data_IF_069611930282
#
_entry.id   IF_069611930282
#
_cell.length_a   1.000
_cell.length_b   1.000
_cell.length_c   1.000
_cell.angle_alpha   90.00
_cell.angle_beta   90.00
_cell.angle_gamma   90.00
#
_symmetry.space_group_name_H-M   'P 1'
#
loop_
_entity.id
_entity.type
_entity.pdbx_description
1 polymer ?
#
# COMPACT_ATOMS: atom_id res chain seq x y z
N UNK A 1 10.87 -19.02 -9.51
CA UNK A 1 11.06 -17.35 -8.58
C UNK A 1 10.56 -17.57 -7.41
N UNK A 2 11.57 -17.51 -6.44
CA UNK A 2 11.32 -16.65 -4.84
C UNK A 2 10.62 -15.51 -4.84
N UNK A 3 9.76 -15.19 -4.59
CA UNK A 3 8.99 -13.86 -4.48
C UNK A 3 9.53 -13.12 -3.14
N UNK A 4 9.33 -12.37 -2.86
CA UNK A 4 10.52 -11.31 -1.89
C UNK A 4 9.14 -11.03 -0.82
N UNK A 5 7.73 -11.06 -1.53
CA UNK A 5 7.03 -10.85 -0.62
C UNK A 5 5.89 -11.68 -1.05
N UNK A 6 5.36 -12.82 -0.07
CA UNK A 6 4.21 -13.63 -0.68
C UNK A 6 2.91 -13.75 -0.22
N UNK A 7 1.66 -13.61 -0.27
CA UNK A 7 0.41 -13.03 0.58
C UNK A 7 -0.54 -14.04 -0.30
N UNK A 8 -0.74 -14.98 0.75
CA UNK A 8 -2.17 -15.84 0.03
C UNK A 8 -3.27 -15.54 1.33
N UNK A 9 -4.75 -15.85 1.05
CA UNK A 9 -5.96 -15.98 1.43
C UNK A 9 -5.59 -14.93 2.66
N UNK A 10 -4.80 -13.78 2.54
CA UNK A 10 -5.23 -12.72 3.77
C UNK A 10 -6.92 -12.27 4.32
N UNK A 11 -7.16 -12.79 5.43
CA UNK A 11 -8.41 -12.30 6.36
C UNK A 11 -7.77 -11.58 7.54
N UNK A 12 -8.58 -10.85 7.17
CA UNK A 12 -8.79 -9.38 8.62
C UNK A 12 -9.90 -9.56 8.90
N UNK A 13 -9.94 -9.80 10.57
CA UNK A 13 -11.74 -9.78 10.54
C UNK A 13 -11.70 -8.66 12.29
N UNK A 14 -13.05 -8.15 12.21
CA UNK A 14 -13.30 -7.44 13.49
C UNK A 14 -14.66 -8.04 13.80
N UNK A 15 -14.89 -8.03 15.22
CA UNK A 15 -16.49 -8.21 16.18
C UNK A 15 -17.23 -7.24 15.56
N UNK A 16 -18.49 -7.76 15.23
CA UNK A 16 -19.29 -6.81 14.86
C UNK A 16 -20.55 -7.36 15.34
N UNK A 17 -20.79 -6.55 16.23
CA UNK A 17 -22.57 -6.91 17.30
C UNK A 17 -22.54 -8.73 17.75
N UNK A 18 -23.47 -9.62 17.01
CA UNK A 18 -23.44 -10.85 17.40
C UNK A 18 -22.44 -11.34 15.79
N UNK A 19 -21.96 -11.49 15.11
CA UNK A 19 -21.07 -11.63 14.07
C UNK A 19 -19.63 -11.25 14.02
N UNK A 20 -18.33 -11.67 12.71
CA UNK A 20 -17.61 -11.14 12.26
C UNK A 20 -17.52 -10.17 11.00
N UNK A 21 -16.98 -9.35 10.81
CA UNK A 21 -17.48 -9.27 9.44
C UNK A 21 -15.73 -8.94 8.98
N UNK A 22 -14.96 -8.90 7.91
CA UNK A 22 -13.92 -9.62 7.21
C UNK A 22 -13.28 -8.07 6.16
N UNK A 23 -13.13 -6.71 6.37
CA UNK A 23 -12.57 -5.52 5.46
C UNK A 23 -11.91 -6.30 4.71
N UNK A 24 -10.52 -7.10 5.02
CA UNK A 24 -9.51 -7.59 4.09
C UNK A 24 -10.03 -9.30 3.91
N UNK A 25 -10.72 -9.90 2.81
CA UNK A 25 -11.27 -11.28 2.96
C UNK A 25 -11.09 -11.73 1.56
N UNK A 26 -9.17 -13.01 1.63
CA UNK A 26 -9.23 -13.39 0.97
C UNK A 26 -8.25 -13.11 -0.67
N UNK A 27 -7.54 -12.02 0.10
CA UNK A 27 -6.44 -10.89 -0.43
C UNK A 27 -5.43 -11.84 -0.64
N UNK A 28 -4.94 -12.08 -1.87
CA UNK A 28 -3.27 -12.70 -2.27
C UNK A 28 -2.69 -12.17 -3.73
N UNK A 29 -1.69 -11.87 -3.21
CA UNK A 29 -0.38 -10.47 -4.51
C UNK A 29 0.85 -11.30 -3.69
N UNK A 30 2.00 -11.14 -4.72
CA UNK A 30 3.14 -11.11 -4.30
C UNK A 30 3.78 -9.90 -4.84
N UNK A 31 5.31 -9.58 -4.32
CA UNK A 31 5.85 -8.84 -4.67
C UNK A 31 7.56 -9.28 -5.01
N UNK A 32 7.85 -8.87 -6.23
CA UNK A 32 9.47 -9.11 -6.84
C UNK A 32 10.43 -8.59 -6.54
N UNK A 33 11.97 -8.63 -6.17
CA UNK A 33 12.27 -7.67 -5.94
C UNK A 33 12.74 -6.73 -6.88
N UNK A 34 12.65 -5.69 -6.02
CA UNK A 34 13.07 -4.52 -7.21
C UNK A 34 11.58 -3.57 -7.78
N UNK A 35 10.68 -4.56 -7.62
CA UNK A 35 9.23 -4.47 -8.40
C UNK A 35 8.83 -3.26 -7.33
N UNK A 36 7.74 -2.44 -8.33
CA UNK A 36 6.32 -1.99 -7.75
C UNK A 36 5.44 -2.27 -7.71
N UNK A 37 4.45 -2.86 -6.61
CA UNK A 37 3.20 -3.40 -6.78
C UNK A 37 2.62 -2.48 -6.58
N UNK A 38 1.39 -1.57 -7.24
CA UNK A 38 0.21 -0.60 -6.86
C UNK A 38 -0.72 -1.52 -5.89
N UNK A 39 -1.15 -1.15 -4.91
CA UNK A 39 -2.44 -1.39 -4.59
C UNK A 39 -3.66 -0.20 -4.44
N UNK A 40 -4.55 -0.37 -5.85
CA UNK A 40 -5.58 1.12 -5.74
C UNK A 40 -7.02 0.24 -5.04
N UNK A 41 -7.98 1.91 -4.95
CA UNK A 41 -9.30 1.25 -5.03
C UNK A 41 -9.87 2.61 -4.36
N UNK A 42 -10.97 2.21 -4.18
CA UNK A 42 -11.45 3.71 -2.95
C UNK A 42 -11.40 3.73 -1.29
N UNK A 43 -11.11 4.70 -1.04
CA UNK A 43 -11.42 4.76 0.39
C UNK A 43 -12.23 3.77 1.15
N UNK A 44 -11.91 3.29 2.25
CA UNK A 44 -12.63 1.83 2.41
C UNK A 44 -12.19 0.83 1.97
N UNK A 45 -11.93 0.38 1.20
CA UNK A 45 -11.84 -0.75 0.29
C UNK A 45 -10.88 -2.07 1.13
N UNK A 46 -10.19 -1.91 2.29
CA UNK A 46 -9.52 -2.51 2.92
C UNK A 46 -7.55 -2.30 2.72
N UNK A 47 -6.93 -1.10 1.90
CA UNK A 47 -5.89 -1.38 1.22
C UNK A 47 -4.57 -1.40 2.74
N UNK A 48 -5.02 -0.04 3.11
CA UNK A 48 -4.34 0.53 4.72
C UNK A 48 -4.52 -0.66 5.68
N UNK A 49 -5.96 -1.67 5.79
CA UNK A 49 -5.70 -2.88 6.77
C UNK A 49 -4.86 -4.05 6.00
N UNK A 50 -4.82 -4.13 4.86
CA UNK A 50 -3.96 -5.48 4.19
C UNK A 50 -2.34 -4.79 4.75
N UNK A 51 -1.91 -3.53 4.53
CA UNK A 51 -0.37 -3.53 4.70
C UNK A 51 -0.14 -3.50 6.18
N UNK A 52 -1.21 -3.30 6.82
CA UNK A 52 -0.96 -3.06 8.62
C UNK A 52 -0.55 -4.73 8.63
N UNK A 53 -1.63 -5.52 8.56
CA UNK A 53 -1.32 -7.00 8.35
C UNK A 53 -0.11 -7.80 8.28
N UNK A 54 1.10 -7.40 6.96
CA UNK A 54 1.72 -7.31 6.72
C UNK A 54 2.82 -7.22 7.68
N UNK A 55 2.97 -6.55 8.81
CA UNK A 55 3.57 -6.19 9.99
C UNK A 55 3.01 -6.91 11.25
N UNK A 56 1.88 -7.67 11.49
CA UNK A 56 1.00 -7.81 12.41
C UNK A 56 0.42 -6.27 13.23
N UNK A 57 0.22 -5.43 12.49
CA UNK A 57 -0.46 -4.30 13.32
C UNK A 57 -1.64 -3.85 13.12
N UNK A 58 -2.46 -5.21 12.90
CA UNK A 58 -3.68 -4.73 12.82
C UNK A 58 -4.38 -4.08 14.26
N UNK A 59 -5.46 -3.52 14.09
CA UNK A 59 -5.62 -2.78 15.23
C UNK A 59 -6.63 -3.77 16.34
N UNK A 60 -6.42 -3.55 17.40
CA UNK A 60 -7.23 -4.37 18.35
C UNK A 60 -9.21 -3.85 18.31
N UNK A 61 -9.92 -4.84 18.39
CA UNK A 61 -10.27 -5.96 18.44
C UNK A 61 -9.50 -6.79 16.96
N UNK A 62 -9.43 -6.47 16.23
CA UNK A 62 -9.05 -6.75 14.85
C UNK A 62 -8.05 -8.10 14.94
N UNK A 63 -8.42 -9.13 14.76
CA UNK A 63 -7.31 -9.94 14.28
C UNK A 63 -7.16 -10.82 12.51
N UNK A 64 -6.09 -11.49 12.58
CA UNK A 64 -5.52 -11.79 11.12
C UNK A 64 -6.27 -13.43 11.18
N UNK A 65 -6.92 -13.68 10.42
CA UNK A 65 -7.70 -15.29 10.87
C UNK A 65 -6.93 -16.18 10.28
N UNK A 66 -7.02 -17.82 10.92
CA UNK A 66 -6.29 -18.79 10.65
C UNK A 66 -6.42 -19.25 8.71
N UNK A 67 -5.53 -19.98 8.49
CA UNK A 67 -5.48 -19.89 6.58
C UNK A 67 -5.20 -18.59 6.23
N UNK A 68 -4.89 -17.33 6.61
CA UNK A 68 -3.46 -15.84 5.71
C UNK A 68 -2.30 -16.72 6.27
N UNK A 69 -1.75 -16.76 5.12
CA UNK A 69 -0.14 -16.78 4.80
C UNK A 69 0.11 -15.32 4.45
N UNK A 70 1.42 -15.51 5.32
CA UNK A 70 2.47 -13.68 4.47
C UNK A 70 4.10 -14.43 4.94
N UNK A 71 4.11 -14.58 3.99
CA UNK A 71 6.05 -15.00 3.63
C UNK A 71 6.83 -14.01 3.51
N UNK A 72 8.13 -14.01 3.93
CA UNK A 72 9.35 -12.93 3.28
C UNK A 72 10.36 -14.08 3.10
N UNK A 73 9.95 -14.52 2.33
CA UNK A 73 11.17 -15.37 1.28
C UNK A 73 10.59 -16.59 2.04
N UNK A 74 11.86 -17.33 2.69
CA UNK A 74 11.31 -18.54 3.61
C UNK A 74 10.89 -18.19 5.05
N UNK A 75 10.33 -16.76 5.32
CA UNK A 75 10.07 -16.57 6.68
C UNK A 75 8.58 -16.28 6.94
N UNK A 76 8.12 -17.08 7.43
CA UNK A 76 6.65 -17.23 8.02
C UNK A 76 6.16 -16.10 8.38
N UNK A 77 5.77 -14.70 8.29
CA UNK A 77 5.35 -13.75 9.43
C UNK A 77 4.72 -13.89 10.24
N UNK A 78 3.70 -14.51 10.18
CA UNK A 78 2.45 -14.62 11.14
C UNK A 78 2.68 -15.61 12.53
N UNK A 79 3.53 -16.35 11.80
CA UNK A 79 4.62 -17.57 13.26
C UNK A 79 5.33 -16.90 13.90
N UNK A 80 5.70 -15.85 13.63
CA UNK A 80 6.39 -14.90 14.73
C UNK A 80 6.41 -14.17 15.98
N UNK A 81 6.68 -14.12 16.93
CA UNK A 81 6.53 -13.15 18.08
C UNK A 81 7.89 -12.14 18.51
N UNK A 82 7.41 -11.54 19.64
CA UNK A 82 8.23 -10.75 20.41
C UNK A 82 9.51 -10.04 19.32
N UNK A 83 10.50 -10.50 19.90
CA UNK A 83 11.98 -9.60 19.15
C UNK A 83 11.96 -10.29 17.36
N UNK A 84 12.13 -11.75 17.09
CA UNK A 84 11.79 -11.98 16.05
C UNK A 84 10.59 -11.15 14.85
N UNK A 85 9.85 -10.88 15.32
CA UNK A 85 8.95 -9.96 14.37
C UNK A 85 9.45 -8.34 14.78
N UNK A 86 9.65 -8.06 15.84
CA UNK A 86 10.72 -6.71 15.45
C UNK A 86 11.66 -6.88 14.72
N UNK A 87 12.23 -7.69 14.78
CA UNK A 87 13.52 -7.54 13.31
C UNK A 87 12.79 -7.87 12.20
N UNK A 88 12.15 -8.05 11.89
CA UNK A 88 10.69 -7.81 10.68
C UNK A 88 10.37 -6.76 10.34
N UNK A 89 10.40 -6.20 11.38
CA UNK A 89 9.78 -4.41 11.60
C UNK A 89 11.04 -3.55 11.33
N UNK A 90 10.78 -2.75 10.51
CA UNK A 90 11.98 -1.80 9.91
C UNK A 90 13.06 -2.82 8.89
N UNK A 91 13.98 -3.75 9.59
CA UNK A 91 14.65 -4.68 8.66
C UNK A 91 14.64 -5.19 7.12
N UNK A 92 13.25 -5.62 7.04
CA UNK A 92 12.99 -6.32 6.33
C UNK A 92 11.72 -5.55 5.44
N UNK A 93 10.53 -5.20 6.42
CA UNK A 93 9.40 -4.53 5.84
C UNK A 93 10.03 -2.91 6.35
N UNK A 94 9.68 -1.95 5.62
CA UNK A 94 9.83 -0.63 6.20
C UNK A 94 8.33 -0.02 5.89
N UNK A 95 7.79 0.59 6.40
CA UNK A 95 6.36 1.92 6.55
C UNK A 95 6.33 3.12 6.55
N UNK A 96 5.69 3.74 5.74
CA UNK A 96 5.17 4.67 5.33
C UNK A 96 4.35 5.02 6.16
N UNK A 97 3.57 5.34 6.85
CA UNK A 97 2.25 5.71 7.52
C UNK A 97 1.74 6.45 6.23
N UNK A 98 -0.26 6.53 6.70
CA UNK A 98 -0.90 7.40 5.66
C UNK A 98 -0.52 9.49 6.27
N UNK A 99 -0.61 9.24 7.26
CA UNK A 99 -0.32 10.49 8.08
C UNK A 99 0.65 10.62 8.85
N UNK A 100 1.35 11.79 8.53
CA UNK A 100 2.94 12.31 8.81
C UNK A 100 2.85 12.86 10.08
N UNK A 101 1.62 13.60 10.57
CA UNK A 101 0.97 14.25 11.49
C UNK A 101 0.86 13.51 13.06
N UNK A 102 0.36 12.15 12.91
CA UNK A 102 0.21 10.90 14.11
C UNK A 102 1.53 10.23 13.94
N UNK A 103 2.53 10.27 12.82
CA UNK A 103 3.04 8.78 12.39
C UNK A 103 4.76 9.64 13.42
N UNK A 104 4.42 10.81 13.17
CA UNK A 104 6.04 11.42 14.57
C UNK A 104 5.69 11.90 15.35
N UNK A 105 6.45 11.80 16.63
CA UNK A 105 5.86 11.81 17.85
C UNK A 105 6.70 13.42 17.74
N UNK A 106 5.67 14.48 18.38
CA UNK A 106 6.00 15.84 18.69
C UNK A 106 6.96 16.42 19.89
N UNK A 107 7.11 15.56 20.52
CA UNK A 107 7.98 15.88 22.03
C UNK A 107 9.43 15.26 21.87
N UNK A 108 9.66 14.52 20.38
CA UNK A 108 10.89 14.18 20.58
C UNK A 108 11.63 14.70 19.16
N UNK A 109 13.44 14.90 18.49
CA UNK A 109 13.77 15.84 17.52
C UNK A 109 13.58 14.46 16.88
N UNK A 110 13.45 15.46 15.65
CA UNK A 110 13.63 14.07 14.21
C UNK A 110 15.03 13.76 14.34
N UNK A 111 16.21 13.87 14.71
CA UNK A 111 17.03 13.16 14.52
C UNK A 111 17.24 12.24 16.27
N UNK A 112 16.61 11.96 16.64
CA UNK A 112 16.56 10.78 17.79
C UNK A 112 15.40 9.86 17.21
N UNK A 113 14.35 10.58 16.79
CA UNK A 113 13.47 8.83 16.22
C UNK A 113 14.02 8.48 15.41
N UNK A 114 14.45 9.45 14.37
CA UNK A 114 15.51 8.56 13.12
C UNK A 114 16.58 7.43 14.00
N UNK A 115 17.47 8.18 14.63
CA UNK A 115 18.55 7.34 15.39
C UNK A 115 17.86 6.29 16.10
N UNK A 116 17.05 6.36 16.83
CA UNK A 116 15.92 5.14 17.79
C UNK A 116 15.66 3.96 16.80
N UNK A 117 15.70 4.36 15.57
CA UNK A 117 14.92 3.36 14.59
C UNK A 117 16.75 2.32 14.19
N UNK A 118 17.35 3.04 13.79
CA UNK A 118 18.63 2.68 13.80
C UNK A 118 19.31 1.67 14.69
N UNK A 119 19.69 2.39 15.81
CA UNK A 119 19.92 1.66 17.28
C UNK A 119 18.96 0.21 17.53
N UNK A 120 17.66 -0.04 17.14
CA UNK A 120 16.73 -0.61 17.01
C UNK A 120 17.37 -2.01 16.67
N UNK A 121 18.21 -1.62 15.41
CA UNK A 121 18.21 -3.24 14.29
C UNK A 121 19.76 -3.42 14.10
N UNK A 122 21.01 -2.50 14.22
CA UNK A 122 22.06 -2.02 14.36
C UNK A 122 22.48 -1.76 15.29
N UNK A 123 23.93 -2.93 15.75
CA UNK A 123 24.71 -2.82 17.34
C UNK A 123 25.73 -1.80 17.09
N UNK A 124 25.83 -0.74 16.44
CA UNK A 124 26.34 0.47 16.39
C UNK A 124 26.71 1.67 17.52
N UNK A 125 27.23 2.74 17.63
CA UNK A 125 27.24 3.59 18.70
C UNK A 125 26.44 4.89 18.10
N UNK A 126 25.92 5.56 19.59
CA UNK A 126 24.73 6.45 19.25
C UNK A 126 25.12 7.77 18.11
N UNK A 127 26.65 7.77 18.29
CA UNK A 127 27.47 9.13 17.38
C UNK A 127 27.26 8.29 16.05
N UNK A 128 27.70 7.07 15.48
CA UNK A 128 27.56 6.58 14.19
C UNK A 128 25.81 6.43 14.04
N UNK A 129 25.09 6.33 14.78
CA UNK A 129 23.62 5.91 14.64
C UNK A 129 23.06 7.38 13.89
N UNK A 130 23.46 8.54 14.36
CA UNK A 130 23.24 9.90 14.64
C UNK A 130 24.02 10.54 12.78
N UNK A 131 25.30 9.93 12.50
CA UNK A 131 25.72 10.06 11.57
C UNK A 131 24.65 9.10 10.60
N UNK A 132 24.83 8.55 10.46
CA UNK A 132 23.58 7.47 9.70
C UNK A 132 22.49 8.57 9.14
N UNK A 133 21.63 8.96 10.54
CA UNK A 133 20.63 9.83 10.68
C UNK A 133 20.21 11.21 9.70
N UNK A 134 21.75 11.52 10.11
CA UNK A 134 22.40 12.85 8.70
C UNK A 134 22.41 12.64 7.71
N UNK A 135 22.88 11.51 7.12
CA UNK A 135 22.71 10.79 5.41
C UNK A 135 21.67 10.40 4.89
N UNK A 136 20.64 9.87 6.09
CA UNK A 136 19.65 9.87 5.76
C UNK A 136 18.73 11.09 5.36
N UNK A 137 18.62 11.99 6.35
CA UNK A 137 18.18 13.55 5.96
C UNK A 137 18.21 14.15 4.73
N UNK A 138 19.70 13.75 3.70
CA UNK A 138 20.22 14.40 2.93
C UNK A 138 20.00 13.68 1.67
N UNK A 139 19.47 11.91 1.62
CA UNK A 139 19.00 11.35 0.88
C UNK A 139 17.49 11.36 0.41
N UNK A 140 16.76 11.78 1.14
CA UNK A 140 15.00 12.12 1.03
C UNK A 140 15.16 13.53 0.97
N UNK A 141 16.13 14.89 1.00
CA UNK A 141 16.68 15.95 0.15
C UNK A 141 15.95 16.62 1.14
N UNK A 142 15.99 16.84 2.68
CA UNK A 142 15.89 17.47 3.51
C UNK A 142 17.18 18.51 3.52
N UNK A 143 16.29 20.26 3.49
CA UNK A 143 17.45 21.43 3.28
C UNK A 143 17.95 21.25 4.94
N UNK A 144 19.15 21.38 4.82
CA UNK A 144 19.93 21.82 6.13
C UNK A 144 20.13 20.86 7.20
N UNK A 145 20.33 19.84 6.74
CA UNK A 145 19.85 18.40 7.58
C UNK A 145 20.48 18.55 9.03
N UNK A 146 21.85 19.29 8.95
CA UNK A 146 22.05 19.37 10.62
C UNK A 146 21.48 20.14 11.14
N UNK A 147 20.55 21.26 10.85
CA UNK A 147 19.75 21.81 11.83
C UNK A 147 18.71 20.98 11.66
N UNK A 148 18.05 20.72 11.14
CA UNK A 148 16.89 19.86 11.10
C UNK A 148 17.24 18.58 12.09
N UNK A 149 17.68 18.02 11.89
CA UNK A 149 18.36 16.94 13.17
C UNK A 149 17.73 17.32 14.36
N UNK A 150 18.09 18.48 15.05
CA UNK A 150 17.57 18.98 15.69
C UNK A 150 16.62 19.73 16.02
N UNK A 151 15.61 19.86 14.73
CA UNK A 151 14.31 20.28 15.38
C UNK A 151 13.07 19.21 15.66
N UNK A 152 12.23 19.88 16.20
CA UNK A 152 10.80 18.92 16.45
C UNK A 152 9.89 19.10 15.17
N UNK A 153 8.86 18.28 15.12
CA UNK A 153 8.40 17.70 13.83
C UNK A 153 7.17 19.36 13.41
N UNK A 154 7.12 19.79 14.68
CA UNK A 154 5.99 20.80 14.58
C UNK A 154 6.63 22.12 14.01
N UNK A 155 8.45 22.54 13.91
CA UNK A 155 9.22 22.85 13.12
C UNK A 155 9.27 23.04 12.02
N UNK A 156 8.88 21.65 11.07
CA UNK A 156 9.16 21.23 9.99
C UNK A 156 7.48 21.51 8.97
N UNK A 157 7.65 21.76 7.45
CA UNK A 157 6.77 22.15 6.82
C UNK A 157 6.25 20.35 6.52
N UNK A 158 5.02 20.14 5.88
CA UNK A 158 4.57 19.11 5.54
C UNK A 158 5.32 18.12 4.56
N UNK A 159 5.57 18.95 3.88
CA UNK A 159 6.37 18.02 2.84
C UNK A 159 7.82 17.48 3.52
N UNK A 160 8.19 18.09 4.54
CA UNK A 160 9.42 18.08 5.31
C UNK A 160 9.32 16.52 6.00
N UNK A 161 8.17 16.96 6.78
CA UNK A 161 7.33 15.78 7.64
C UNK A 161 7.44 14.68 7.23
N UNK A 162 6.74 14.47 5.74
CA UNK A 162 7.29 13.23 5.20
C UNK A 162 8.09 12.48 4.77
N UNK A 163 9.57 13.55 4.40
CA UNK A 163 10.45 12.93 4.11
C UNK A 163 11.04 12.51 5.31
N UNK A 164 11.09 13.06 6.16
CA UNK A 164 11.52 12.69 7.77
C UNK A 164 10.73 11.31 8.04
N UNK A 165 9.71 11.20 7.83
CA UNK A 165 8.83 9.24 7.97
C UNK A 165 9.45 8.90 6.96
N UNK A 166 10.28 8.82 5.47
CA UNK A 166 11.16 8.08 4.73
C UNK A 166 11.99 7.44 5.29
N UNK A 167 12.70 8.62 5.72
CA UNK A 167 14.07 8.45 6.61
C UNK A 167 13.95 7.53 7.30
N UNK A 168 12.87 7.90 8.17
CA UNK A 168 12.32 6.82 9.39
C UNK A 168 12.02 5.15 9.12
N UNK A 169 11.29 4.68 8.00
CA UNK A 169 11.17 4.28 7.47
C UNK A 169 12.76 3.12 7.25
N UNK A 170 13.54 4.03 6.10
CA UNK A 170 14.76 3.64 5.49
C UNK A 170 15.84 3.31 6.64
N UNK A 171 15.74 4.07 7.85
CA UNK A 171 16.41 4.07 8.83
C UNK A 171 17.13 2.20 9.12
N UNK A 172 16.57 1.24 8.80
CA UNK A 172 17.07 0.29 8.84
C UNK A 172 17.21 -0.82 7.78
N UNK A 173 17.04 0.03 6.64
CA UNK A 173 17.82 -0.45 5.15
C UNK A 173 16.47 -1.63 5.16
N UNK A 174 15.42 -1.35 4.45
CA UNK A 174 14.31 -2.66 4.19
C UNK A 174 14.87 -3.05 3.09
N UNK A 175 14.74 -4.05 3.10
CA UNK A 175 14.38 -4.83 1.37
C UNK A 175 12.93 -4.80 1.25
N UNK A 176 11.75 -4.57 1.87
CA UNK A 176 10.66 -4.14 1.05
C UNK A 176 9.72 -2.63 1.74
N UNK A 177 9.50 -2.13 0.75
CA UNK A 177 9.36 -0.38 1.41
C UNK A 177 7.10 -0.55 0.80
N UNK A 178 6.42 -0.93 2.49
CA UNK A 178 4.82 -0.38 2.46
C UNK A 178 5.13 0.89 2.39
N UNK A 179 4.41 1.98 1.32
CA UNK A 179 4.27 3.21 0.97
C UNK A 179 2.54 3.76 1.17
N UNK A 180 1.86 3.54 2.62
CA UNK A 180 0.33 3.29 2.59
C UNK A 180 0.11 5.56 2.20
N UNK A 181 -0.52 5.74 1.12
CA UNK A 181 -0.78 6.83 0.98
C UNK A 181 0.29 7.56 0.73
N UNK A 182 1.27 7.61 0.85
CA UNK A 182 2.49 8.42 0.95
C UNK A 182 2.72 10.31 0.62
N UNK A 183 1.56 10.79 -0.14
CA UNK A 183 1.39 11.89 -0.59
C UNK A 183 0.57 12.51 0.03
N UNK A 184 -0.63 11.63 0.30
CA UNK A 184 -1.65 13.00 1.13
C UNK A 184 -1.53 13.26 1.90
N UNK A 185 -2.88 14.42 1.53
CA UNK A 185 -2.71 15.74 2.20
C UNK A 185 -1.68 16.82 1.75
N UNK A 186 -0.47 16.44 0.88
CA UNK A 186 0.28 17.39 -0.11
C UNK A 186 -0.02 18.08 -1.19
N UNK A 187 0.46 19.21 -1.63
CA UNK A 187 0.30 19.61 -2.62
C UNK A 187 0.86 19.30 -3.98
N UNK A 188 0.51 19.13 -5.24
CA UNK A 188 1.18 18.31 -6.10
C UNK A 188 2.02 18.72 -6.59
N UNK A 189 3.01 19.70 -6.43
CA UNK A 189 4.54 19.63 -6.54
C UNK A 189 5.57 18.63 -5.55
N UNK A 190 5.13 19.22 -4.57
CA UNK A 190 5.61 18.34 -3.27
C UNK A 190 5.18 17.14 -3.49
N UNK A 191 4.04 16.24 -3.62
CA UNK A 191 3.99 15.00 -4.28
C UNK A 191 4.84 14.49 -5.08
N UNK A 192 4.60 14.95 -6.35
CA UNK A 192 5.67 14.44 -7.37
C UNK A 192 7.20 14.51 -6.93
N UNK A 193 7.50 15.06 -6.21
CA UNK A 193 8.85 15.52 -5.51
C UNK A 193 9.23 14.45 -4.62
N UNK A 194 8.50 13.94 -3.28
CA UNK A 194 7.76 12.72 -2.49
C UNK A 194 8.72 11.48 -3.56
N UNK A 195 7.50 11.80 -4.51
CA UNK A 195 7.62 10.13 -5.47
C UNK A 195 8.81 10.06 -6.22
N UNK A 196 9.53 10.59 -6.80
CA UNK A 196 10.76 10.93 -7.05
C UNK A 196 12.11 10.51 -5.79
N UNK A 197 11.64 10.96 -4.90
CA UNK A 197 12.70 10.24 -4.26
C UNK A 197 12.11 9.05 -3.51
N UNK A 198 11.13 8.38 -3.57
CA UNK A 198 10.91 6.91 -3.49
C UNK A 198 11.25 6.73 -4.86
N UNK A 199 11.33 6.64 -6.04
CA UNK A 199 11.32 5.84 -7.39
C UNK A 199 13.31 5.94 -7.11
N UNK A 200 14.28 6.89 -6.58
CA UNK A 200 15.35 6.88 -6.47
C UNK A 200 15.96 6.21 -5.75
N UNK A 201 15.40 5.80 -4.36
CA UNK A 201 15.64 5.34 -3.44
C UNK A 201 15.32 3.54 -3.44
N UNK A 202 14.22 3.45 -4.19
CA UNK A 202 14.02 1.74 -4.72
C UNK A 202 14.95 1.64 -5.42
N UNK A 203 15.22 2.10 -6.85
CA UNK A 203 16.31 2.17 -7.67
C UNK A 203 17.94 1.60 -6.84
N UNK A 204 18.14 3.13 -6.54
CA UNK A 204 19.77 2.34 -5.68
C UNK A 204 19.84 1.89 -4.84
N UNK A 205 18.30 0.89 -4.19
CA UNK A 205 18.65 0.49 -2.49
C UNK A 205 18.56 -1.07 -3.32
N UNK A 206 17.93 -1.02 -4.75
CA UNK A 206 16.78 -2.42 -5.12
C UNK A 206 16.07 -3.03 -4.40
N UNK A 207 15.21 -2.07 -3.13
CA UNK A 207 14.26 -2.46 -2.72
C UNK A 207 12.51 -2.54 -3.64
N UNK A 208 11.90 -3.68 -3.10
CA UNK A 208 10.56 -3.60 -3.51
C UNK A 208 9.67 -2.95 -2.81
N UNK A 209 8.72 -2.21 -3.25
CA UNK A 209 7.89 -1.10 -3.03
C UNK A 209 6.66 -1.90 -3.23
N UNK A 210 5.67 -1.92 -2.07
CA UNK A 210 3.82 -2.23 -2.47
C UNK A 210 3.66 -0.61 -2.29
N UNK A 211 2.87 -0.20 -3.15
CA UNK A 211 2.77 1.28 -3.03
C UNK A 211 0.96 0.97 -3.11
N UNK A 212 0.48 1.97 -2.18
CA UNK A 212 -1.14 1.88 -1.68
C UNK A 212 -1.29 3.39 -2.07
N UNK A 213 -2.54 3.76 -2.95
CA UNK A 213 -2.87 4.78 -3.25
C UNK A 213 -4.46 4.53 -3.88
N UNK A 214 -4.99 5.98 -3.79
CA UNK A 214 -5.83 5.86 -4.68
C UNK A 214 -6.10 6.53 -5.89
N UNK A 215 -4.87 7.57 -6.00
CA UNK A 215 -4.78 7.92 -7.19
C UNK A 215 -3.64 7.30 -8.72
N UNK A 216 -4.70 6.81 -9.46
CA UNK A 216 -4.62 5.97 -10.64
C UNK A 216 -3.46 7.02 -11.74
N UNK A 217 -3.20 8.26 -11.56
CA UNK A 217 -2.28 9.28 -12.16
C UNK A 217 -0.60 9.09 -11.59
N UNK A 218 -0.85 8.73 -10.09
CA UNK A 218 0.70 7.98 -9.20
C UNK A 218 0.48 6.94 -9.81
N UNK A 219 0.58 6.07 -10.75
CA UNK A 219 0.60 5.11 -10.29
C UNK A 219 1.20 4.82 -11.84
N UNK A 220 0.66 5.11 -12.93
CA UNK A 220 1.02 5.25 -14.34
C UNK A 220 2.56 5.73 -14.19
N UNK A 221 3.38 4.98 -14.91
CA UNK A 221 4.90 5.14 -15.19
C UNK A 221 5.29 4.91 -13.92
N UNK A 222 5.24 4.47 -12.67
CA UNK A 222 6.07 4.21 -11.29
C UNK A 222 5.50 2.47 -10.95
N UNK A 223 4.36 1.98 -10.91
CA UNK A 223 4.37 0.46 -11.05
C UNK A 223 4.54 -0.20 -11.52
N UNK A 224 4.76 -1.12 -11.91
CA UNK A 224 5.27 -2.62 -12.32
C UNK A 224 4.34 -2.96 -12.64
N UNK A 225 2.92 -3.70 -11.44
CA UNK A 225 1.41 -4.07 -11.81
C UNK A 225 0.89 -3.26 -11.05
N UNK A 226 -0.37 -3.33 -10.96
CA UNK A 226 -1.33 -3.36 -10.08
C UNK A 226 -2.53 -4.12 -9.83
N UNK A 227 -2.51 -4.11 -8.32
CA UNK A 227 -4.32 -4.73 -8.13
C UNK A 227 -4.97 -3.63 -7.40
N UNK A 228 -6.15 -3.98 -8.32
CA UNK A 228 -7.02 -3.25 -8.09
C UNK A 228 -8.10 -3.75 -7.37
N UNK A 229 -8.42 -3.38 -5.85
CA UNK A 229 -8.90 -3.61 -4.64
C UNK A 229 -10.59 -2.85 -4.56
N UNK A 230 -11.72 -3.63 -4.27
CA UNK A 230 -12.86 -3.48 -3.64
C UNK A 230 -13.41 -4.37 -3.07
N UNK A 231 -14.41 -3.30 -2.08
CA UNK A 231 -14.91 -4.15 -0.54
C UNK A 231 -14.22 -5.02 0.01
N UNK A 232 -13.03 -5.21 0.28
CA UNK A 232 -11.98 -6.16 0.80
C UNK A 232 -11.26 -7.38 -0.17
N UNK A 233 -11.55 -7.69 -1.43
CA UNK A 233 -11.18 -8.38 -2.07
C UNK A 233 -10.31 -7.92 -3.44
N UNK A 234 -8.97 -8.28 -4.04
CA UNK A 234 -8.60 -8.06 -5.10
C UNK A 234 -9.40 -8.43 -6.38
N UNK A 235 -10.12 -7.55 -7.38
CA UNK A 235 -11.29 -7.66 -8.25
C UNK A 235 -10.16 -7.87 -9.83
N UNK A 236 -8.77 -7.18 -10.34
CA UNK A 236 -8.58 -7.66 -11.31
C UNK A 236 -7.02 -6.76 -10.66
N UNK A 237 -6.17 -7.51 -11.44
CA UNK A 237 -4.40 -7.52 -11.36
C UNK A 237 -3.75 -8.16 -13.12
N UNK A 238 -3.06 -6.88 -13.07
CA UNK A 238 -2.46 -6.66 -14.24
C UNK A 238 -0.65 -6.19 -14.14
N UNK A 239 -0.01 -6.39 -15.15
CA UNK A 239 1.08 -5.52 -15.87
C UNK A 239 0.43 -3.99 -16.14
N UNK A 240 0.97 -2.93 -15.34
CA UNK A 240 0.49 -1.42 -15.19
C UNK A 240 0.45 -1.08 -16.84
N UNK A 241 1.14 -1.29 -18.08
CA UNK A 241 0.50 -0.80 -19.13
C UNK A 241 -0.61 -1.62 -19.70
N UNK A 242 -0.86 -3.09 -19.55
CA UNK A 242 -2.16 -3.66 -19.90
C UNK A 242 -3.20 -3.26 -19.09
N UNK A 243 -3.20 -2.70 -18.36
CA UNK A 243 -4.20 -2.68 -17.07
C UNK A 243 -4.92 -1.24 -17.60
N UNK A 244 -3.82 0.03 -17.75
CA UNK A 244 -3.98 1.14 -18.37
C UNK A 244 -4.93 1.25 -20.06
N UNK A 245 -4.40 0.40 -20.47
CA UNK A 245 -4.69 0.19 -22.16
C UNK A 245 -6.01 -0.76 -21.86
N UNK A 246 -5.84 -1.89 -21.20
CA UNK A 246 -7.56 -2.67 -21.43
C UNK A 246 -7.75 -3.10 -20.14
N UNK A 247 -8.86 -2.08 -19.17
CA UNK A 247 -9.14 -2.35 -18.23
C UNK A 247 -10.46 -3.25 -18.25
N UNK A 248 -10.30 -4.61 -17.90
CA UNK A 248 -11.57 -5.48 -17.99
C UNK A 248 -12.75 -5.42 -16.95
N UNK A 249 -12.42 -5.31 -15.70
CA UNK A 249 -12.95 -5.57 -14.75
C UNK A 249 -14.29 -3.98 -14.78
N UNK A 250 -15.56 -4.30 -14.68
CA UNK A 250 -16.43 -2.66 -15.22
C UNK A 250 -15.96 -1.85 -13.35
N UNK A 251 -15.37 -2.22 -12.09
CA UNK A 251 -15.20 -1.45 -11.58
C UNK A 251 -13.61 -0.24 -11.94
N UNK A 252 -13.19 -1.31 -12.06
CA UNK A 252 -11.60 -0.32 -12.81
C UNK A 252 -12.37 0.42 -14.24
N UNK A 253 -12.73 -0.07 -14.96
CA UNK A 253 -13.62 0.71 -16.04
C UNK A 253 -14.25 2.31 -15.26
N UNK A 254 -14.99 1.58 -14.46
CA UNK A 254 -15.28 3.19 -13.81
C UNK A 254 -14.31 4.14 -13.25
N UNK A 255 -13.24 3.61 -12.48
CA UNK A 255 -12.09 4.49 -11.93
C UNK A 255 -11.57 5.21 -13.09
N UNK A 256 -11.05 4.79 -14.07
CA UNK A 256 -10.17 5.45 -15.01
C UNK A 256 -11.48 6.59 -16.37
N UNK A 257 -12.42 6.04 -15.47
CA UNK A 257 -13.80 7.04 -16.52
C UNK A 257 -13.81 8.43 -15.59
N UNK A 258 -13.51 8.32 -14.11
CA UNK A 258 -13.24 8.85 -13.10
C UNK A 258 -12.00 10.20 -12.84
N UNK A 259 -10.70 9.50 -13.98
CA UNK A 259 -9.77 10.57 -13.75
C UNK A 259 -9.79 11.07 -14.78
N UNK A 260 -9.63 12.48 -14.69
CA UNK A 260 -9.59 13.72 -15.17
C UNK A 260 -8.12 13.15 -16.76
N UNK A 261 -8.31 13.15 -17.93
CA UNK A 261 -7.07 12.98 -18.93
C UNK A 261 -6.49 14.37 -19.43
N UNK A 262 -5.10 14.27 -19.29
CA UNK A 262 -4.24 15.60 -19.08
C UNK A 262 -4.11 15.79 -20.80
N UNK A 263 -4.71 14.91 -21.93
CA UNK A 263 -4.87 14.59 -23.03
C UNK A 263 -5.77 14.21 -23.71
N UNK A 264 -6.42 15.06 -24.72
CA UNK A 264 -7.52 14.67 -25.99
C UNK A 264 -8.54 15.17 -25.84
N UNK A 265 -9.87 15.50 -26.56
CA UNK A 265 -10.53 16.12 -25.92
C UNK A 265 -11.54 16.06 -24.22
N UNK A 266 -12.16 16.98 -23.76
CA UNK A 266 -12.69 17.56 -22.73
C UNK A 266 -13.71 16.35 -22.78
N UNK A 267 -13.74 14.98 -21.67
CA UNK A 267 -15.32 14.50 -21.62
C UNK A 267 -15.86 14.63 -20.26
N UNK A 268 -17.02 14.68 -19.84
CA UNK A 268 -17.64 14.83 -18.90
C UNK A 268 -16.87 13.67 -18.12
N UNK A 269 -16.73 13.67 -16.69
CA UNK A 269 -16.59 12.73 -15.78
C UNK A 269 -17.39 11.96 -15.37
N UNK A 270 -17.40 10.91 -15.67
CA UNK A 270 -18.75 10.24 -15.02
C UNK A 270 -18.00 8.95 -13.73
N UNK A 271 -18.47 9.56 -12.30
CA UNK A 271 -18.34 8.72 -11.53
C UNK A 271 -19.12 7.55 -11.01
N UNK A 272 -18.53 6.65 -10.76
CA UNK A 272 -19.13 5.57 -9.83
C UNK A 272 -19.83 5.73 -8.80
N UNK A 273 -21.30 5.46 -9.26
CA UNK A 273 -22.32 5.63 -8.58
C UNK A 273 -22.49 4.94 -7.26
N UNK A 274 -22.99 5.64 -6.18
CA UNK A 274 -23.25 5.62 -4.60
C UNK A 274 -21.94 5.10 -4.05
N UNK A 275 -21.99 4.27 -3.16
CA UNK A 275 -20.25 4.68 -1.99
C UNK A 275 -19.99 2.95 -1.95
N UNK A 276 -19.22 2.46 -1.45
CA UNK A 276 -18.41 1.08 -1.14
C UNK A 276 -19.10 0.54 0.03
N UNK A 277 -19.88 -0.60 0.23
CA UNK A 277 -20.59 -1.23 1.16
C UNK A 277 -19.91 -1.60 2.13
N UNK A 278 -20.41 -1.13 3.33
CA UNK A 278 -19.90 -1.69 4.93
C UNK A 278 -19.30 -2.79 4.90
N UNK A 279 -17.94 -3.31 5.44
CA UNK A 279 -18.19 -5.09 5.37
C UNK A 279 -19.00 -5.50 6.26
N UNK A 280 -20.17 -5.04 7.02
CA UNK A 280 -21.17 -5.43 7.80
C UNK A 280 -22.76 -5.84 6.80
N UNK A 281 -22.47 -5.35 5.67
CA UNK A 281 -23.75 -4.98 4.54
C UNK A 281 -23.02 -5.50 3.04
N UNK A 282 -22.20 -6.09 2.79
CA UNK A 282 -21.51 -6.89 1.92
C UNK A 282 -22.66 -7.79 1.39
N UNK A 283 -22.93 -7.16 -0.46
CA UNK A 283 -24.33 -8.31 -1.03
C UNK A 283 -23.80 -9.55 -1.26
N UNK A 284 -24.91 -10.27 -1.11
CA UNK A 284 -24.24 -11.91 -1.65
C UNK A 284 -23.94 -12.02 -3.42
N UNK A 285 -23.13 -12.46 -3.59
CA UNK A 285 -22.30 -12.51 -5.30
C UNK A 285 -21.30 -11.55 -5.05
N UNK A 286 -21.26 -11.37 -6.44
CA UNK A 286 -20.29 -9.89 -6.99
C UNK A 286 -20.36 -9.12 -5.75
N UNK A 287 -19.16 -8.53 -5.27
CA UNK A 287 -19.51 -7.15 -4.27
C UNK A 287 -20.07 -6.34 -4.69
N UNK A 288 -19.51 -5.70 -5.95
CA UNK A 288 -19.50 -4.51 -6.98
C UNK A 288 -20.88 -5.01 -7.79
N UNK A 289 -21.97 -6.06 -7.59
CA UNK A 289 -23.00 -5.53 -8.25
C UNK A 289 -23.83 -4.76 -7.84
N UNK A 290 -24.06 -4.14 -6.62
CA UNK A 290 -25.20 -3.34 -6.86
C UNK A 290 -25.36 -1.82 -7.30
N UNK A 291 -23.72 -1.89 -7.71
CA UNK A 291 -23.09 -0.58 -8.52
C UNK A 291 -22.68 -0.79 -10.04
N UNK A 292 -22.73 -2.36 -10.43
CA UNK A 292 -22.26 -2.68 -11.85
C UNK A 292 -23.20 -2.16 -12.92
N UNK A 293 -22.38 -1.12 -13.66
CA UNK A 293 -23.68 -1.34 -14.83
C UNK A 293 -24.08 -2.65 -15.84
N UNK A 294 -22.87 -3.60 -15.82
CA UNK A 294 -23.11 -4.92 -16.47
C UNK A 294 -23.67 -5.81 -15.51
N UNK A 295 -24.16 -5.83 -14.88
CA UNK A 295 -24.94 -6.91 -13.79
C UNK A 295 -25.77 -7.87 -14.33
N UNK A 296 -25.85 -8.87 -14.08
CA UNK A 296 -26.54 -10.06 -14.72
C UNK A 296 -26.63 -10.98 -13.70
N UNK A 297 -27.85 -12.07 -13.76
CA UNK A 297 -28.01 -13.06 -12.99
C UNK A 297 -27.11 -13.74 -12.72
N UNK A 298 -25.95 -14.41 -13.12
CA UNK A 298 -24.45 -14.85 -12.74
C UNK A 298 -24.23 -14.55 -11.83
N UNK A 299 -24.21 -12.78 -11.58
CA UNK A 299 -23.58 -11.84 -10.62
C UNK A 299 -24.14 -12.25 -9.11
N UNK A 300 -24.84 -12.92 -8.79
CA UNK A 300 -25.62 -13.60 -7.64
C UNK A 300 -24.58 -14.16 -7.19
N UNK A 301 -23.76 -15.07 -7.88
CA UNK A 301 -22.68 -15.91 -7.41
C UNK A 301 -21.37 -15.04 -7.26
N UNK A 302 -20.79 -15.56 -6.52
CA UNK A 302 -19.25 -14.68 -5.98
C UNK A 302 -18.16 -15.28 -7.14
N UNK A 303 -17.47 -14.32 -7.91
CA UNK A 303 -16.86 -14.27 -9.36
C UNK A 303 -15.53 -15.49 -8.05
N UNK A 304 -14.65 -16.34 -8.98
CA UNK A 304 -13.41 -16.51 -8.32
C UNK A 304 -12.73 -15.49 -9.40
N UNK A 305 -11.49 -15.15 -9.04
CA UNK A 305 -10.32 -14.44 -10.02
C UNK A 305 -10.09 -14.99 -11.01
N UNK A 306 -10.70 -15.01 -12.36
CA UNK A 306 -10.26 -15.45 -13.71
C UNK A 306 -9.22 -14.85 -14.31
N UNK A 307 -8.51 -15.61 -15.32
CA UNK A 307 -7.90 -15.34 -16.10
C UNK A 307 -8.68 -14.30 -17.36
N UNK A 308 -8.01 -13.55 -17.56
CA UNK A 308 -8.83 -12.78 -18.90
C UNK A 308 -7.32 -12.95 -20.03
N UNK A 309 -6.03 -12.90 -19.70
CA UNK A 309 -4.84 -13.03 -20.46
C UNK A 309 -4.15 -13.68 -19.43
N UNK A 310 -2.47 -13.90 -20.06
CA UNK A 310 -1.54 -14.54 -19.82
C UNK A 310 -1.21 -14.01 -18.42
N UNK A 311 -1.68 -12.61 -18.24
CA UNK A 311 -0.75 -11.65 -16.76
C UNK A 311 -2.09 -10.67 -16.41
N UNK A 312 -2.89 -11.30 -16.87
CA UNK A 312 -4.57 -10.18 -16.68
C UNK A 312 -5.31 -11.27 -16.17
N UNK A 313 -5.76 -10.83 -14.47
CA UNK A 313 -6.90 -11.81 -13.87
C UNK A 313 -7.94 -10.40 -13.45
N UNK A 314 -8.88 -11.36 -13.52
CA UNK A 314 -10.45 -10.21 -12.86
C UNK A 314 -10.97 -11.23 -11.91
N UNK A 315 -12.06 -10.66 -10.98
CA UNK A 315 -13.06 -11.46 -10.20
C UNK A 315 -14.09 -11.15 -10.70
N UNK A 316 -14.53 -11.43 -12.00
CA UNK A 316 -15.89 -10.89 -12.34
C UNK A 316 -16.29 -12.12 -13.32
N UNK A 317 -17.50 -12.77 -13.68
CA UNK A 317 -18.22 -13.61 -14.31
C UNK A 317 -18.05 -12.86 -16.01
N UNK A 318 -17.73 -11.85 -16.31
CA UNK A 318 -17.33 -11.81 -17.84
C UNK A 318 -16.21 -11.82 -18.21
N UNK A 319 -15.26 -12.29 -17.64
CA UNK A 319 -13.62 -12.52 -18.02
C UNK A 319 -14.54 -14.21 -18.68
N UNK A 320 -15.39 -15.42 -18.13
CA UNK A 320 -15.98 -15.96 -19.60
C UNK A 320 -16.73 -15.89 -20.68
N UNK A 321 -16.56 -14.42 -21.09
CA UNK A 321 -17.45 -14.24 -22.37
C UNK A 321 -16.15 -13.58 -22.98
N UNK A 322 -14.82 -13.68 -22.78
CA UNK A 322 -13.56 -12.80 -23.29
C UNK A 322 -12.50 -13.80 -23.84
N UNK A 323 -13.29 -15.20 -23.30
CA UNK A 323 -12.49 -16.56 -24.03
C UNK A 323 -13.19 -17.02 -24.81
#
# INVERSE_FOLDING_TARGET
MTHVLDVQNLRVSFPADHRRVYPVDGVSFWLDRGETLALVGESGCGKSLTSLALLQLVPNPGQIEPGSVIRLADTDVLALRGEALRRIRGRRIGMIFQDPMTSLNPVFRVGDQITEGILAHFKISRAEARDRALQLLQEVGIPDPVERLNAYPHQLSGGMRQRVMIAIALAAEPEILVADEPTTALDVTVQAQILEVLDRLRTSRGMAVLLITHDLGIVAGRADRVAVMYAGQIIEEAPTELLFANPSHPYTQGLFASVPRITGPLRRLTPIRGNVPAPSAWPSGCRFRPRCPKAFDKSEQEPPLLPVDTDHRMRCWLAERHG
#
